data_IF_353554600149
#
_entry.id   IF_353554600149
#
_cell.length_a   1.000
_cell.length_b   1.000
_cell.length_c   1.000
_cell.angle_alpha   90.00
_cell.angle_beta   90.00
_cell.angle_gamma   90.00
#
_symmetry.space_group_name_H-M   'P 1'
#
loop_
_entity.id
_entity.type
_entity.pdbx_description
1 polymer ?
#
# COMPACT_ATOMS: atom_id res chain seq x y z
N UNK A 1 -61.58 -1.34 -9.38
CA UNK A 1 -60.76 -2.30 -7.46
C UNK A 1 -59.94 -3.45 -7.60
N UNK A 2 -59.74 -4.35 -8.68
CA UNK A 2 -58.57 -5.31 -9.08
C UNK A 2 -57.36 -4.83 -9.06
N UNK A 3 -57.04 -3.56 -10.22
CA UNK A 3 -56.08 -3.00 -11.01
C UNK A 3 -55.10 -2.66 -9.49
N UNK A 4 -55.88 -1.88 -8.67
CA UNK A 4 -55.02 -0.85 -7.74
C UNK A 4 -54.54 -2.03 -6.59
N UNK A 5 -55.27 -3.21 -6.46
CA UNK A 5 -54.51 -4.12 -5.38
C UNK A 5 -53.33 -4.73 -6.05
N UNK A 6 -52.86 -5.11 -7.68
CA UNK A 6 -52.05 -5.22 -8.08
C UNK A 6 -50.61 -4.84 -8.01
N UNK A 7 -51.14 -3.17 -7.83
CA UNK A 7 -49.54 -1.94 -8.11
C UNK A 7 -49.57 -2.41 -6.29
N UNK A 8 -49.86 -2.54 -5.83
CA UNK A 8 -49.39 -1.90 -3.64
C UNK A 8 -48.91 -3.60 -3.63
N UNK A 9 -49.31 -4.93 -3.96
CA UNK A 9 -48.42 -5.85 -4.00
C UNK A 9 -47.32 -5.72 -4.53
N UNK A 10 -47.28 -5.72 -5.80
CA UNK A 10 -46.18 -5.10 -6.88
C UNK A 10 -44.77 -4.25 -6.06
N UNK A 11 -45.55 -3.17 -5.26
CA UNK A 11 -44.60 -2.16 -4.47
C UNK A 11 -44.01 -3.04 -3.07
N UNK A 12 -44.74 -3.86 -2.57
CA UNK A 12 -44.38 -4.46 -1.39
C UNK A 12 -43.29 -5.55 -1.49
N UNK A 13 -43.23 -6.22 -2.97
CA UNK A 13 -42.69 -7.10 -3.08
C UNK A 13 -41.31 -6.47 -3.45
N UNK A 14 -41.49 -5.44 -4.24
CA UNK A 14 -40.03 -4.86 -4.41
C UNK A 14 -39.55 -3.57 -3.48
N UNK A 15 -40.40 -3.51 -2.79
CA UNK A 15 -39.43 -3.00 -1.28
C UNK A 15 -38.92 -4.40 -0.26
N UNK A 16 -39.84 -4.97 -0.38
CA UNK A 16 -39.44 -6.32 0.37
C UNK A 16 -37.92 -6.57 -0.03
N UNK A 17 -37.54 -6.83 -1.32
CA UNK A 17 -36.88 -7.23 -2.47
C UNK A 17 -35.20 -6.28 -2.05
N UNK A 18 -35.78 -4.82 -1.84
CA UNK A 18 -34.61 -4.06 -1.28
C UNK A 18 -34.63 -3.78 -0.46
N UNK A 19 -35.05 -4.21 0.36
CA UNK A 19 -34.70 -4.32 1.96
C UNK A 19 -34.52 -5.68 2.45
N UNK A 20 -34.55 -7.00 1.75
CA UNK A 20 -33.42 -8.26 1.64
C UNK A 20 -32.63 -7.54 1.06
N UNK A 21 -31.85 -7.19 0.27
CA UNK A 21 -31.05 -6.38 -0.42
C UNK A 21 -29.82 -5.85 0.27
N UNK A 22 -30.19 -4.38 1.32
CA UNK A 22 -29.68 -4.20 1.77
C UNK A 22 -29.04 -5.00 3.18
N UNK A 23 -30.18 -5.36 3.87
CA UNK A 23 -29.96 -6.35 4.90
C UNK A 23 -29.48 -7.22 4.62
N UNK A 24 -29.41 -8.36 4.20
CA UNK A 24 -28.93 -9.78 3.85
C UNK A 24 -27.56 -10.06 2.70
N UNK A 25 -27.25 -8.27 2.73
CA UNK A 25 -25.63 -8.81 1.92
C UNK A 25 -25.09 -10.30 2.83
N UNK A 26 -25.21 -11.11 2.01
CA UNK A 26 -23.91 -11.84 2.65
C UNK A 26 -22.35 -11.73 2.60
N UNK A 27 -21.55 -12.35 3.79
CA UNK A 27 -20.29 -12.41 4.03
C UNK A 27 -19.75 -11.66 2.90
N UNK A 28 -19.05 -10.71 2.58
CA UNK A 28 -18.05 -10.46 1.58
C UNK A 28 -17.03 -11.74 1.72
N UNK A 29 -16.57 -12.05 0.35
CA UNK A 29 -15.63 -13.49 0.72
C UNK A 29 -14.28 -12.57 1.04
N UNK A 30 -13.72 -13.11 1.75
CA UNK A 30 -12.25 -12.37 2.13
C UNK A 30 -11.11 -13.21 1.44
N UNK A 31 -10.85 -12.94 0.17
CA UNK A 31 -9.22 -13.84 -0.27
C UNK A 31 -8.51 -13.84 0.60
N UNK A 32 -7.88 -14.90 1.54
CA UNK A 32 -7.02 -14.61 2.37
C UNK A 32 -6.22 -15.95 1.67
N UNK A 33 -5.32 -15.25 0.63
CA UNK A 33 -4.22 -16.48 0.55
C UNK A 33 -3.16 -16.58 0.53
N UNK A 34 -2.62 -17.73 1.49
CA UNK A 34 -1.55 -17.72 2.23
C UNK A 34 -0.37 -17.92 1.10
N UNK A 35 0.78 -17.19 1.83
CA UNK A 35 2.24 -17.11 1.00
C UNK A 35 2.32 -18.59 0.62
N UNK A 36 2.85 -18.85 -0.93
CA UNK A 36 3.19 -20.09 -0.94
C UNK A 36 4.19 -20.42 -0.18
N UNK A 37 5.03 -22.04 -0.07
CA UNK A 37 5.98 -21.94 0.21
C UNK A 37 7.28 -22.54 -0.73
N UNK A 38 8.12 -21.86 -0.67
CA UNK A 38 9.23 -22.11 -2.28
C UNK A 38 9.89 -23.16 -1.87
N UNK A 39 10.71 -23.23 -0.96
CA UNK A 39 11.25 -24.01 -0.34
C UNK A 39 11.44 -24.06 1.60
N UNK A 40 11.74 -25.01 2.00
CA UNK A 40 11.94 -25.37 3.52
C UNK A 40 13.10 -25.48 3.99
N UNK A 41 14.13 -24.47 4.61
CA UNK A 41 15.28 -24.84 5.56
C UNK A 41 15.45 -25.41 6.43
N UNK A 42 15.39 -26.69 7.31
CA UNK A 42 14.92 -27.19 8.42
C UNK A 42 13.73 -26.41 9.17
N UNK A 43 13.67 -25.80 10.03
CA UNK A 43 12.29 -25.33 10.36
C UNK A 43 11.35 -24.40 9.74
N UNK A 44 12.24 -23.73 8.99
CA UNK A 44 11.76 -22.66 8.37
C UNK A 44 11.70 -22.31 7.34
N UNK A 45 9.93 -21.84 6.41
CA UNK A 45 9.73 -22.55 4.93
C UNK A 45 9.46 -20.92 4.67
N UNK A 46 10.94 -20.68 3.20
CA UNK A 46 10.85 -19.79 2.77
C UNK A 46 9.71 -19.61 1.67
N UNK A 47 8.75 -18.54 2.10
CA UNK A 47 7.82 -18.14 1.06
C UNK A 47 7.92 -17.44 0.04
N UNK A 48 7.25 -17.30 -0.84
CA UNK A 48 6.94 -16.22 -2.00
C UNK A 48 7.22 -14.97 -1.61
N UNK A 49 6.79 -14.17 -0.88
CA UNK A 49 6.34 -12.83 -0.07
C UNK A 49 7.69 -12.98 0.83
N UNK A 50 8.47 -13.91 1.47
CA UNK A 50 9.73 -13.43 1.97
C UNK A 50 10.51 -13.27 0.89
N UNK A 51 10.97 -13.76 -0.06
CA UNK A 51 11.64 -13.74 -1.21
C UNK A 51 11.65 -12.83 -1.86
N UNK A 52 10.56 -12.37 -1.90
CA UNK A 52 10.50 -10.84 -3.21
C UNK A 52 10.56 -9.71 -2.14
N UNK A 53 10.19 -10.06 -0.53
CA UNK A 53 10.33 -8.91 0.22
C UNK A 53 11.64 -8.96 0.66
N UNK A 54 13.29 -9.80 0.00
CA UNK A 54 14.41 -9.68 0.19
C UNK A 54 14.79 -9.18 -0.80
N UNK A 55 14.39 -9.63 -1.62
CA UNK A 55 14.42 -9.01 -3.91
C UNK A 55 14.18 -6.86 -3.23
N UNK A 56 13.14 -7.07 -2.96
CA UNK A 56 12.52 -5.16 -2.63
C UNK A 56 13.66 -4.33 -1.36
N UNK A 57 14.18 -4.99 -0.90
CA UNK A 57 15.22 -4.82 0.48
C UNK A 57 16.87 -4.45 -0.63
N UNK A 58 16.60 -5.35 -1.05
CA UNK A 58 18.17 -5.42 -2.29
C UNK A 58 18.03 -4.38 -3.10
N UNK A 59 17.17 -3.65 -3.65
CA UNK A 59 16.65 -2.92 -4.59
C UNK A 59 16.80 -1.28 -3.87
N UNK A 60 15.87 -1.18 -2.91
CA UNK A 60 16.25 -0.14 -2.30
C UNK A 60 17.20 0.55 -1.60
N UNK A 61 18.27 -0.79 -1.34
CA UNK A 61 19.52 -0.24 -0.75
C UNK A 61 20.64 -0.35 -2.01
N UNK A 62 20.23 -0.56 -3.40
CA UNK A 62 20.99 -0.34 -4.32
C UNK A 62 20.95 0.86 -4.70
N UNK A 63 19.45 1.56 -5.00
CA UNK A 63 19.11 2.78 -5.36
C UNK A 63 19.55 3.64 -4.45
N UNK A 64 19.45 3.59 -3.56
CA UNK A 64 19.76 4.57 -2.12
C UNK A 64 21.44 4.71 -2.43
N UNK A 65 21.87 3.26 -2.54
CA UNK A 65 23.63 3.39 -2.82
C UNK A 65 24.43 4.62 -4.05
N UNK A 66 23.83 4.11 -5.14
CA UNK A 66 23.90 4.39 -5.88
C UNK A 66 23.80 6.16 -6.07
N UNK A 67 22.47 6.64 -5.45
CA UNK A 67 22.04 7.99 -5.29
C UNK A 67 23.21 8.57 -4.42
N UNK A 68 23.83 7.94 -3.41
CA UNK A 68 24.37 8.69 -2.23
C UNK A 68 25.72 8.62 -2.41
N UNK A 69 26.22 7.50 -3.32
CA UNK A 69 28.08 7.40 -3.79
C UNK A 69 28.93 8.28 -4.03
N UNK A 70 28.26 9.46 -4.87
CA UNK A 70 28.88 10.57 -5.05
C UNK A 70 28.21 11.84 -4.06
N UNK A 71 29.41 12.16 -3.68
CA UNK A 71 29.53 13.15 -3.19
C UNK A 71 29.72 14.23 -3.41
N UNK A 72 29.71 15.06 -4.70
CA UNK A 72 30.21 16.41 -5.09
C UNK A 72 29.58 17.38 -4.71
N UNK A 73 30.21 18.19 -4.15
CA UNK A 73 29.91 19.53 -3.25
C UNK A 73 28.99 20.29 -4.45
N UNK A 74 29.13 20.19 -5.64
CA UNK A 74 28.02 20.96 -6.20
C UNK A 74 27.29 19.85 -7.38
N UNK A 75 25.86 19.33 -6.82
CA UNK A 75 25.26 18.22 -7.14
C UNK A 75 25.21 18.70 -8.88
N UNK A 76 25.43 17.24 -9.28
CA UNK A 76 25.30 16.90 -10.96
C UNK A 76 24.81 15.84 -11.68
N UNK A 77 23.69 15.98 -12.65
CA UNK A 77 23.18 14.85 -13.32
C UNK A 77 22.31 13.81 -12.03
N UNK A 78 22.12 12.98 -12.06
CA UNK A 78 22.02 11.82 -11.32
C UNK A 78 21.87 12.26 -9.75
N UNK A 79 23.10 12.50 -9.05
CA UNK A 79 23.12 13.34 -7.89
C UNK A 79 21.86 14.30 -7.43
N UNK A 80 21.78 15.48 -8.26
CA UNK A 80 20.87 16.24 -8.23
C UNK A 80 19.35 15.81 -8.47
N UNK A 81 19.21 14.94 -9.44
CA UNK A 81 17.69 14.63 -9.05
C UNK A 81 17.45 13.54 -8.00
N UNK A 82 18.23 12.98 -7.36
CA UNK A 82 17.70 12.56 -6.39
C UNK A 82 18.10 12.73 -5.14
N UNK A 83 18.78 13.96 -5.05
CA UNK A 83 18.72 14.97 -4.04
C UNK A 83 17.75 15.71 -4.15
N UNK A 84 16.80 16.32 -5.41
CA UNK A 84 15.72 16.69 -5.21
C UNK A 84 14.73 16.18 -5.11
N UNK A 85 14.71 14.53 -5.34
CA UNK A 85 13.55 13.77 -4.73
C UNK A 85 13.30 14.19 -3.39
N UNK A 86 14.30 13.31 -2.92
CA UNK A 86 14.61 13.42 -0.78
C UNK A 86 14.27 15.05 -0.47
N UNK A 87 14.42 15.76 -0.93
CA UNK A 87 13.93 17.35 -0.44
C UNK A 87 12.89 17.14 -0.41
N UNK A 88 11.75 16.97 -1.90
CA UNK A 88 10.58 17.26 -2.18
C UNK A 88 10.07 15.51 -1.12
N UNK A 89 10.77 14.62 -0.74
CA UNK A 89 9.87 13.86 0.34
C UNK A 89 10.13 14.33 1.64
N UNK A 90 11.39 15.06 2.19
CA UNK A 90 11.24 15.59 3.37
C UNK A 90 10.33 16.62 2.93
N UNK A 91 10.15 17.31 2.53
CA UNK A 91 9.25 18.46 2.84
C UNK A 91 7.88 18.14 2.76
N UNK A 92 7.09 16.95 2.21
CA UNK A 92 6.21 16.30 2.20
C UNK A 92 5.93 15.70 3.49
N UNK A 93 6.62 14.87 3.86
CA UNK A 93 6.62 14.65 5.41
C UNK A 93 6.49 15.79 6.17
N UNK A 94 7.15 16.42 6.48
CA UNK A 94 7.13 17.95 7.48
C UNK A 94 5.87 18.41 7.37
N UNK A 95 4.99 18.50 5.59
CA UNK A 95 3.80 19.32 5.33
C UNK A 95 2.62 18.62 5.97
N UNK A 96 2.90 17.20 6.50
CA UNK A 96 1.94 16.07 7.67
C UNK A 96 2.38 16.45 8.64
N UNK A 97 3.44 16.19 9.21
CA UNK A 97 4.08 15.57 9.99
C UNK A 97 4.11 17.19 11.64
N UNK A 98 4.34 17.92 10.98
CA UNK A 98 4.38 18.90 11.66
C UNK A 98 6.14 19.58 11.61
N UNK A 99 7.08 20.45 11.89
CA UNK A 99 7.94 20.88 12.16
C UNK A 99 9.04 20.27 13.61
N UNK A 100 8.08 19.55 14.30
CA UNK A 100 8.81 19.31 15.91
C UNK A 100 9.37 17.98 15.51
N UNK A 101 9.07 17.61 15.20
CA UNK A 101 9.57 16.01 14.52
C UNK A 101 10.41 15.48 13.66
N UNK A 102 11.17 16.96 12.80
CA UNK A 102 11.63 17.01 11.79
C UNK A 102 12.73 15.77 11.17
N UNK A 103 13.54 15.05 12.38
CA UNK A 103 14.74 14.28 12.06
C UNK A 103 14.70 13.15 11.97
N UNK A 104 14.27 12.27 13.19
CA UNK A 104 14.20 11.00 13.48
C UNK A 104 12.64 10.21 12.62
N UNK A 105 11.55 11.39 13.11
CA UNK A 105 10.25 10.81 12.54
C UNK A 105 10.53 11.26 10.54
N UNK A 106 11.31 11.63 10.27
CA UNK A 106 11.42 11.54 8.67
C UNK A 106 12.22 10.07 8.17
N UNK A 107 13.24 9.58 8.87
CA UNK A 107 13.99 8.74 8.15
C UNK A 107 13.55 7.33 8.85
N UNK A 108 12.48 7.25 9.89
CA UNK A 108 11.41 5.85 10.33
C UNK A 108 10.38 5.61 9.10
N UNK A 109 10.14 6.39 8.75
CA UNK A 109 8.87 6.62 7.78
C UNK A 109 9.25 6.48 6.36
N UNK A 110 10.24 6.86 6.28
CA UNK A 110 11.19 6.87 4.54
C UNK A 110 10.70 5.21 4.67
N UNK A 111 11.84 5.25 5.11
CA UNK A 111 11.93 3.17 4.83
C UNK A 111 10.99 2.74 4.80
N UNK A 112 9.79 2.54 5.45
CA UNK A 112 8.41 2.55 5.81
C UNK A 112 7.59 2.28 4.32
N UNK A 113 7.86 3.51 3.84
CA UNK A 113 6.99 4.37 2.99
C UNK A 113 7.22 3.56 1.50
N UNK A 114 8.74 3.72 1.30
CA UNK A 114 9.51 3.16 0.29
C UNK A 114 9.33 1.57 -0.21
N UNK A 115 9.65 0.50 1.22
CA UNK A 115 9.11 -0.43 1.15
C UNK A 115 8.10 -0.30 0.64
N UNK A 116 6.53 -0.60 1.00
CA UNK A 116 5.46 -0.36 0.66
C UNK A 116 5.60 -0.34 -0.64
N UNK A 117 5.51 1.36 -1.21
CA UNK A 117 6.05 1.72 -2.65
C UNK A 117 6.55 0.79 -3.53
N UNK A 118 7.60 0.11 -3.28
CA UNK A 118 8.30 -0.79 -4.17
C UNK A 118 7.90 -2.13 -4.21
N UNK A 119 7.78 -2.65 -2.65
CA UNK A 119 6.83 -4.02 -2.62
C UNK A 119 4.86 -3.83 -3.82
N UNK A 120 4.34 -3.26 -3.78
CA UNK A 120 3.15 -3.18 -4.09
C UNK A 120 3.37 -2.56 -5.65
N UNK A 121 4.28 -2.41 -6.36
CA UNK A 121 4.50 -1.86 -7.59
C UNK A 121 4.99 -2.91 -8.47
#
# INVERSE_FOLDING_TARGET
>A
MRLTQGRLIAISLVILALVGFVFLRGPTPHIAIKAETLQSAGPINITNTMMTSWIVVILILAIVYVGTRRRDLVPRGFQNMFEAALEAFYNLIVSVAGEEKEHGFVMEEAEIFFFVLVSNW
#
